data_IF_523529744862
#
_entry.id   IF_523529744862
#
_cell.length_a   1.000
_cell.length_b   1.000
_cell.length_c   1.000
_cell.angle_alpha   90.00
_cell.angle_beta   90.00
_cell.angle_gamma   90.00
#
_symmetry.space_group_name_H-M   'P 1'
#
loop_
_entity.id
_entity.type
_entity.pdbx_description
1 polymer ?
#
# COMPACT_ATOMS: atom_id res chain seq x y z
N UNK A 1 6.62 -0.24 -15.52
CA UNK A 1 7.78 -0.20 -16.45
C UNK A 1 8.00 -0.93 -17.88
N UNK A 2 7.25 -2.51 -17.61
CA UNK A 2 7.01 -3.15 -18.56
C UNK A 2 6.16 -3.07 -19.34
N UNK A 3 4.82 -1.73 -19.15
CA UNK A 3 3.87 -1.51 -20.44
C UNK A 3 4.66 -0.31 -21.13
N UNK A 4 5.66 0.80 -20.71
CA UNK A 4 6.33 1.47 -21.38
C UNK A 4 7.29 0.58 -22.46
N UNK A 5 7.75 -0.05 -21.99
CA UNK A 5 9.17 -1.31 -22.90
C UNK A 5 7.93 -1.92 -23.44
N UNK A 6 6.56 -2.28 -23.21
CA UNK A 6 5.53 -3.07 -24.63
C UNK A 6 5.40 -1.55 -25.58
N UNK A 7 5.77 -0.05 -24.89
CA UNK A 7 5.32 0.65 -26.43
C UNK A 7 4.18 1.41 -25.93
N UNK A 8 3.31 1.58 -24.61
CA UNK A 8 2.05 1.89 -24.46
C UNK A 8 2.25 3.34 -23.95
N UNK A 9 1.66 4.18 -24.38
CA UNK A 9 1.17 5.79 -23.53
C UNK A 9 1.29 5.62 -22.46
N UNK A 10 2.32 6.58 -22.06
CA UNK A 10 2.56 6.50 -20.94
C UNK A 10 1.71 7.00 -19.88
N UNK A 11 0.47 7.60 -20.20
CA UNK A 11 -0.80 7.87 -19.42
C UNK A 11 -1.18 6.34 -19.04
N UNK A 12 -1.38 5.02 -19.61
CA UNK A 12 -2.06 4.26 -19.83
C UNK A 12 -0.82 3.44 -18.80
N UNK A 13 0.64 3.68 -19.13
CA UNK A 13 1.06 3.12 -17.82
C UNK A 13 1.12 3.61 -16.20
N UNK A 14 0.71 4.45 -16.12
CA UNK A 14 0.48 5.91 -15.11
C UNK A 14 -0.75 5.31 -14.57
N UNK A 15 -1.53 5.04 -15.32
CA UNK A 15 -2.92 4.91 -14.51
C UNK A 15 -2.85 3.53 -13.89
N UNK A 16 -2.30 2.45 -14.72
CA UNK A 16 -2.19 1.18 -14.09
C UNK A 16 -1.43 1.41 -12.90
N UNK A 17 -0.25 1.96 -12.81
CA UNK A 17 0.96 2.41 -11.31
C UNK A 17 0.00 3.00 -10.29
N UNK A 18 -0.89 3.88 -10.58
CA UNK A 18 -1.70 4.78 -9.74
C UNK A 18 -2.63 3.55 -9.30
N UNK A 19 -3.21 2.91 -10.10
CA UNK A 19 -4.65 2.04 -9.67
C UNK A 19 -5.10 1.24 -8.54
N UNK A 20 -3.76 0.60 -7.83
CA UNK A 20 -3.68 0.13 -6.31
C UNK A 20 -3.97 1.05 -5.40
N UNK A 21 -3.62 2.53 -5.35
CA UNK A 21 -3.35 3.26 -4.69
C UNK A 21 -4.60 3.62 -3.99
N UNK A 22 -5.57 3.53 -4.08
CA UNK A 22 -7.33 3.61 -3.73
C UNK A 22 -7.28 2.87 -2.42
N UNK A 23 -7.11 1.43 -3.18
CA UNK A 23 -6.73 0.16 -2.21
C UNK A 23 -5.87 0.45 -0.83
N UNK A 24 -5.09 0.41 -1.40
CA UNK A 24 -3.65 0.47 -0.44
C UNK A 24 -3.74 1.64 0.77
N UNK A 25 -4.44 2.72 0.43
CA UNK A 25 -5.23 3.94 1.14
C UNK A 25 -6.00 3.17 2.06
N UNK A 26 -6.67 2.38 1.70
CA UNK A 26 -7.63 1.84 2.53
C UNK A 26 -7.22 0.78 3.34
N UNK A 27 -6.45 0.03 3.31
CA UNK A 27 -5.43 -1.11 3.78
C UNK A 27 -4.81 0.08 4.63
N UNK A 28 -4.12 0.89 4.67
CA UNK A 28 -3.20 1.39 5.59
C UNK A 28 -4.13 2.17 6.51
N UNK A 29 -5.85 2.48 5.97
CA UNK A 29 -6.23 3.30 7.38
C UNK A 29 -7.28 1.85 7.93
N UNK A 30 -7.39 0.83 7.32
CA UNK A 30 -8.41 -0.22 7.90
C UNK A 30 -7.35 -0.56 8.77
N UNK A 31 -6.03 -1.50 8.48
CA UNK A 31 -4.83 -1.54 9.63
C UNK A 31 -4.68 -0.33 10.70
N UNK A 32 -4.51 0.93 9.78
CA UNK A 32 -3.77 1.57 11.59
C UNK A 32 -5.01 1.52 12.63
N UNK A 33 -5.89 1.95 12.05
CA UNK A 33 -7.45 2.03 12.98
C UNK A 33 -7.50 -0.01 13.70
N UNK A 34 -7.46 -0.81 13.43
CA UNK A 34 -7.22 -1.89 13.74
C UNK A 34 -5.92 -2.06 14.95
N UNK A 35 -4.68 -1.80 14.38
CA UNK A 35 -3.69 -1.47 15.40
C UNK A 35 -4.34 -0.99 16.49
N UNK A 36 -5.04 0.28 16.48
CA UNK A 36 -5.50 1.10 17.64
C UNK A 36 -6.24 0.71 18.89
N UNK A 37 -7.31 0.51 17.83
CA UNK A 37 -8.43 -0.64 18.89
C UNK A 37 -7.81 -1.98 19.68
N UNK A 38 -6.55 -2.65 19.09
CA UNK A 38 -6.49 -3.44 19.38
C UNK A 38 -5.94 -3.73 21.06
N UNK A 39 -6.84 -4.74 21.83
CA UNK A 39 -6.71 -4.43 23.45
C UNK A 39 -5.42 -5.66 24.19
N UNK A 40 -4.96 -6.36 22.93
CA UNK A 40 -3.98 -7.55 23.38
C UNK A 40 -2.39 -7.03 23.52
N UNK A 41 -1.37 -7.87 23.42
CA UNK A 41 0.20 -7.10 23.48
C UNK A 41 -0.06 -6.48 22.30
N UNK A 42 0.58 -4.83 22.86
CA UNK A 42 1.38 -3.85 21.90
C UNK A 42 2.49 -4.17 20.86
N UNK A 43 3.11 -5.21 21.22
CA UNK A 43 3.92 -5.69 20.03
C UNK A 43 3.16 -6.05 18.86
N UNK A 44 2.26 -6.63 18.57
CA UNK A 44 1.21 -7.10 17.85
C UNK A 44 0.98 -5.66 17.15
N UNK A 45 0.49 -4.95 17.94
CA UNK A 45 0.27 -3.41 17.07
C UNK A 45 0.91 -2.72 16.40
N UNK A 46 2.32 -2.70 17.28
CA UNK A 46 3.57 -1.81 16.43
C UNK A 46 3.66 -2.77 15.29
N UNK A 47 3.57 -4.31 15.16
CA UNK A 47 4.17 -4.95 14.18
C UNK A 47 3.38 -4.98 12.83
N UNK A 48 2.11 -4.33 13.10
CA UNK A 48 1.18 -4.37 11.89
C UNK A 48 1.34 -3.01 11.19
N UNK A 49 1.43 -1.71 12.47
CA UNK A 49 1.65 -0.71 11.62
C UNK A 49 2.78 -0.89 10.74
N UNK A 50 4.16 -1.17 11.56
CA UNK A 50 5.62 -1.21 10.75
C UNK A 50 5.03 -1.81 9.08
N UNK A 51 4.03 -3.36 9.13
CA UNK A 51 4.15 -4.14 7.95
C UNK A 51 3.48 -2.98 7.51
N UNK A 52 1.86 -2.52 7.28
CA UNK A 52 1.67 -1.88 6.28
C UNK A 52 2.33 -0.64 6.03
N UNK A 53 2.88 0.38 6.87
CA UNK A 53 4.03 1.32 6.40
C UNK A 53 4.77 0.98 5.33
N UNK A 54 5.36 -0.33 5.59
CA UNK A 54 6.17 -1.39 4.37
C UNK A 54 5.79 -1.47 3.33
N UNK A 55 5.09 -1.50 3.48
CA UNK A 55 3.37 -2.50 2.20
C UNK A 55 3.29 -1.42 1.03
N UNK A 56 3.09 -0.49 1.87
CA UNK A 56 2.33 0.66 1.29
C UNK A 56 3.39 1.33 0.57
N UNK A 57 4.52 1.52 1.36
CA UNK A 57 5.67 2.43 0.49
C UNK A 57 6.51 1.48 -0.58
N UNK A 58 6.26 -0.15 -0.50
CA UNK A 58 6.94 -0.51 -1.51
C UNK A 58 5.99 -0.50 -2.75
N UNK A 59 4.37 -0.72 -2.20
CA UNK A 59 3.77 -0.83 -3.52
C UNK A 59 4.00 0.50 -4.70
N UNK A 60 4.01 1.76 -3.63
CA UNK A 60 3.68 3.13 -4.00
C UNK A 60 5.34 3.24 -4.68
N UNK A 61 6.17 2.86 -4.67
CA UNK A 61 7.73 3.21 -4.78
C UNK A 61 8.13 1.84 -6.33
N UNK A 62 7.77 0.90 -6.51
CA UNK A 62 8.03 -0.13 -7.06
C UNK A 62 6.95 -0.44 -8.18
#
# INVERSE_FOLDING_TARGET
MALLVAGLPAVIALAVHLAPLPYNALMLVAVWRSAAAYAGPPFWATLARLAILTWTAAVTIL
#
